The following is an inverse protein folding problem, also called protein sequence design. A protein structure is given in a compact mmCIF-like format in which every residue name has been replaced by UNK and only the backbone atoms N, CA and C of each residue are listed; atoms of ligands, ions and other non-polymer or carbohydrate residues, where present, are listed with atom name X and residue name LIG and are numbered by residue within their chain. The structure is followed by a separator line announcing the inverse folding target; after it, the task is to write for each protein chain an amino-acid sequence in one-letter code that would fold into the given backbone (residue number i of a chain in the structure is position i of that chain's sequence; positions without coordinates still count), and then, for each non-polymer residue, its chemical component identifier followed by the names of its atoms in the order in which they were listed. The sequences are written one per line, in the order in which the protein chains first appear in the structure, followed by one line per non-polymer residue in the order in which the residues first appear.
data_IF_135284410976
#
_entry.id   IF_135284410976
#
_cell.length_a   1.000
_cell.length_b   1.000
_cell.length_c   1.000
_cell.angle_alpha   90.00
_cell.angle_beta   90.00
_cell.angle_gamma   90.00
#
_symmetry.space_group_name_H-M   'P 1'
#
loop_
_entity.id
_entity.type
_entity.pdbx_description
1 polymer ?
#
# COMPACT_ATOMS: atom_id res chain seq x y z
N UNK A 1 -39.68 -9.58 52.01
CA UNK A 1 -39.22 -9.64 51.06
C UNK A 1 -38.90 -10.56 50.33
N UNK A 2 -39.71 -11.48 49.48
CA UNK A 2 -39.10 -12.42 48.83
C UNK A 2 -38.31 -12.85 48.32
N UNK A 3 -37.32 -13.81 48.53
CA UNK A 3 -35.69 -14.02 47.84
C UNK A 3 -36.30 -14.64 46.75
N UNK A 4 -36.09 -13.91 45.31
CA UNK A 4 -36.18 -14.04 44.50
C UNK A 4 -35.09 -15.73 44.12
N UNK A 5 -36.11 -16.68 43.84
CA UNK A 5 -35.03 -17.60 43.18
C UNK A 5 -34.37 -17.52 41.91
N UNK A 6 -32.95 -17.79 42.26
CA UNK A 6 -32.38 -17.78 40.85
C UNK A 6 -32.04 -19.15 39.96
N UNK A 7 -32.86 -18.71 38.67
CA UNK A 7 -32.80 -19.72 37.66
C UNK A 7 -31.94 -21.15 37.82
N UNK A 8 -32.74 -21.85 37.89
CA UNK A 8 -31.41 -23.19 37.35
C UNK A 8 -30.18 -22.88 36.77
N UNK A 9 -30.28 -22.56 35.38
CA UNK A 9 -29.39 -22.25 34.51
C UNK A 9 -29.32 -20.67 34.36
N UNK A 10 -27.82 -20.41 33.74
CA UNK A 10 -27.58 -19.62 32.97
C UNK A 10 -28.24 -19.33 31.93
N UNK A 11 -28.97 -18.06 31.48
CA UNK A 11 -29.27 -18.19 30.22
C UNK A 11 -28.99 -16.43 29.81
N UNK A 12 -27.89 -16.55 28.70
CA UNK A 12 -27.14 -14.95 28.29
C UNK A 12 -27.61 -14.84 27.60
N UNK A 13 -28.70 -14.83 26.97
CA UNK A 13 -29.55 -13.47 26.14
C UNK A 13 -30.74 -12.89 27.09
N UNK A 14 -31.30 -13.69 28.14
CA UNK A 14 -31.88 -12.96 28.85
C UNK A 14 -31.27 -11.81 29.96
N UNK A 15 -30.02 -11.94 30.30
CA UNK A 15 -29.48 -11.39 30.88
C UNK A 15 -28.55 -9.90 30.31
N UNK A 16 -27.72 -10.31 29.58
CA UNK A 16 -26.70 -9.44 28.76
C UNK A 16 -26.91 -8.43 28.07
N UNK A 17 -27.81 -8.65 27.59
CA UNK A 17 -28.65 -7.33 27.14
C UNK A 17 -29.06 -6.02 28.15
N UNK A 18 -30.56 -7.06 28.56
CA UNK A 18 -31.09 -5.61 29.89
C UNK A 18 -29.86 -5.20 30.35
N UNK A 19 -28.67 -6.22 31.28
CA UNK A 19 -27.60 -5.24 31.86
C UNK A 19 -26.54 -4.73 31.14
N UNK A 20 -26.11 -4.79 29.99
CA UNK A 20 -25.89 -3.79 28.80
C UNK A 20 -26.66 -2.50 28.88
N UNK A 21 -27.82 -2.44 28.31
CA UNK A 21 -28.67 -1.65 28.23
C UNK A 21 -28.93 -0.49 29.59
N UNK A 22 -28.78 -1.37 30.79
CA UNK A 22 -28.42 -0.37 32.24
C UNK A 22 -27.40 0.10 32.22
N UNK A 23 -26.29 -0.37 31.66
CA UNK A 23 -25.33 0.30 31.80
C UNK A 23 -24.62 1.67 31.03
N UNK A 24 -26.03 1.26 30.04
CA UNK A 24 -25.60 2.79 29.03
C UNK A 24 -26.31 3.80 29.75
N UNK A 25 -27.41 3.60 29.88
CA UNK A 25 -28.38 4.78 30.74
C UNK A 25 -27.97 5.36 31.88
N UNK A 26 -27.05 4.76 32.71
CA UNK A 26 -26.47 5.02 33.79
C UNK A 26 -25.14 6.10 33.25
N UNK A 27 -24.74 5.80 32.03
CA UNK A 27 -23.73 6.80 31.41
C UNK A 27 -22.02 6.03 32.23
N UNK A 28 -22.36 4.87 32.59
CA UNK A 28 -21.09 4.59 33.17
C UNK A 28 -19.94 4.22 32.54
N UNK A 29 -20.37 4.53 31.09
CA UNK A 29 -19.09 4.18 29.67
C UNK A 29 -18.56 5.68 30.07
N UNK A 30 -19.11 6.72 30.12
CA UNK A 30 -19.20 7.98 29.35
C UNK A 30 -17.90 8.38 30.36
N UNK A 31 -17.33 9.72 29.32
CA UNK A 31 -15.48 9.86 29.89
C UNK A 31 -15.98 11.61 29.95
N UNK A 32 -15.64 12.21 31.30
CA UNK A 32 -15.63 14.01 31.34
C UNK A 32 -14.41 14.20 31.19
N UNK A 33 -14.29 15.22 30.65
CA UNK A 33 -13.37 16.14 30.06
C UNK A 33 -12.91 16.98 30.88
N UNK A 34 -13.55 17.32 31.80
CA UNK A 34 -13.00 18.54 32.27
C UNK A 34 -13.16 17.92 34.38
N UNK A 35 -12.95 16.28 34.48
CA UNK A 35 -12.49 15.57 35.54
C UNK A 35 -11.08 15.91 36.26
N UNK A 36 -11.14 16.03 37.79
CA UNK A 36 -10.22 15.84 38.27
C UNK A 36 -9.16 14.86 38.37
N UNK A 37 -9.85 13.81 38.35
CA UNK A 37 -9.06 12.10 38.29
C UNK A 37 -7.94 12.25 37.24
N UNK A 38 -7.19 11.31 37.78
CA UNK A 38 -6.32 11.21 36.68
C UNK A 38 -6.77 10.59 35.24
N UNK A 39 -6.35 10.79 34.50
CA UNK A 39 -6.65 10.44 32.91
C UNK A 39 -6.44 8.91 32.70
N UNK A 40 -7.11 7.99 31.74
CA UNK A 40 -6.62 7.39 30.87
C UNK A 40 -7.16 6.82 30.08
N UNK A 41 -7.20 6.89 28.86
CA UNK A 41 -7.21 6.92 27.32
C UNK A 41 -6.64 5.66 26.33
N UNK A 42 -7.79 4.88 26.41
CA UNK A 42 -6.95 4.38 24.86
C UNK A 42 -8.17 4.40 23.54
N UNK A 43 -7.09 4.56 22.81
CA UNK A 43 -8.28 4.96 21.10
C UNK A 43 -8.31 3.29 20.65
N UNK A 44 -9.46 2.68 20.25
CA UNK A 44 -9.45 1.70 19.46
C UNK A 44 -9.03 1.88 18.50
N UNK A 45 -8.37 0.36 18.09
CA UNK A 45 -7.83 -0.22 16.72
C UNK A 45 -8.97 0.34 15.89
N UNK A 46 -9.29 0.91 15.11
CA UNK A 46 -10.50 1.00 14.23
C UNK A 46 -11.02 0.12 13.38
N UNK A 47 -11.70 -1.15 13.47
CA UNK A 47 -12.29 -2.06 12.56
C UNK A 47 -12.49 -1.92 11.15
N UNK A 48 -12.28 -1.85 10.52
CA UNK A 48 -12.52 -1.99 8.94
C UNK A 48 -13.93 -2.53 8.33
N UNK A 49 -14.39 -0.93 7.85
CA UNK A 49 -15.74 -1.46 7.36
C UNK A 49 -16.39 -2.69 6.05
N UNK A 50 -15.33 -3.54 5.98
CA UNK A 50 -15.80 -4.80 5.20
C UNK A 50 -15.81 -6.00 5.31
N UNK A 51 -16.79 -6.11 6.78
CA UNK A 51 -17.70 -7.00 7.15
C UNK A 51 -17.47 -7.50 8.70
N UNK A 52 -17.93 -8.60 9.08
CA UNK A 52 -18.32 -8.37 10.76
C UNK A 52 -16.94 -8.32 11.71
N UNK A 53 -17.04 -8.53 12.72
CA UNK A 53 -15.56 -8.78 13.07
C UNK A 53 -15.48 -10.28 13.46
N UNK A 54 -14.38 -10.93 13.51
CA UNK A 54 -13.68 -12.20 14.03
C UNK A 54 -13.52 -12.23 15.27
N UNK A 55 -12.84 -13.36 15.71
CA UNK A 55 -12.30 -13.72 17.01
C UNK A 55 -10.52 -13.17 17.11
N UNK A 56 -10.18 -11.98 16.72
CA UNK A 56 -8.81 -11.88 17.07
C UNK A 56 -9.20 -10.19 17.39
N UNK A 57 -10.46 -9.43 17.14
CA UNK A 57 -10.98 -8.26 17.03
C UNK A 57 -11.75 -8.83 18.65
N UNK A 58 -12.58 -10.27 18.92
CA UNK A 58 -13.06 -10.12 20.11
C UNK A 58 -11.87 -10.14 21.16
N UNK A 59 -10.40 -10.69 20.97
CA UNK A 59 -9.43 -10.63 22.12
C UNK A 59 -9.12 -9.20 22.19
N UNK A 60 -8.94 -8.42 20.77
CA UNK A 60 -8.13 -6.90 21.52
C UNK A 60 -9.09 -6.46 22.00
N UNK A 61 -10.38 -6.41 21.78
CA UNK A 61 -11.59 -5.64 22.48
C UNK A 61 -11.68 -6.14 23.63
N UNK A 62 -11.31 -7.59 24.50
CA UNK A 62 -11.35 -7.95 25.61
C UNK A 62 -10.21 -7.29 26.42
N UNK A 63 -8.88 -7.07 26.03
CA UNK A 63 -7.86 -7.05 26.50
C UNK A 63 -8.05 -5.39 27.02
N UNK A 64 -8.15 -4.39 25.95
CA UNK A 64 -8.87 -3.08 26.14
C UNK A 64 -9.79 -2.69 27.06
N UNK A 65 -10.84 -3.40 26.91
CA UNK A 65 -12.05 -3.44 27.75
C UNK A 65 -11.40 -3.55 29.13
N UNK A 66 -10.94 -4.94 29.57
CA UNK A 66 -10.36 -5.52 30.69
C UNK A 66 -9.45 -4.11 31.38
N UNK A 67 -8.58 -3.42 30.87
CA UNK A 67 -7.66 -2.26 31.07
C UNK A 67 -8.55 -1.42 31.54
N UNK A 68 -9.64 -0.61 31.10
CA UNK A 68 -9.90 0.59 30.85
C UNK A 68 -11.56 0.44 31.70
N UNK A 69 -11.63 -0.91 32.43
CA UNK A 69 -12.65 -0.95 33.56
C UNK A 69 -12.17 -1.34 34.82
N UNK A 70 -10.83 -1.81 34.75
CA UNK A 70 -9.82 -1.79 36.07
C UNK A 70 -9.13 0.00 36.11
N UNK A 71 -9.04 0.66 35.33
CA UNK A 71 -8.57 1.92 35.65
C UNK A 71 -9.87 2.63 36.12
N UNK A 72 -11.40 2.12 35.71
CA UNK A 72 -12.60 2.75 36.44
C UNK A 72 -12.83 2.38 37.75
N UNK A 73 -12.39 1.40 37.86
CA UNK A 73 -12.21 0.74 39.21
C UNK A 73 -11.84 0.99 40.56
N UNK A 74 -10.52 2.25 39.79
CA UNK A 74 -9.12 2.82 40.24
C UNK A 74 -9.31 3.87 40.56
N UNK A 75 -10.49 5.07 40.15
CA UNK A 75 -10.71 5.92 40.49
C UNK A 75 -10.24 6.74 39.04
N UNK A 76 -9.64 6.20 38.15
CA UNK A 76 -9.19 7.03 37.01
C UNK A 76 -10.32 7.68 35.82
N UNK A 77 -10.47 8.66 35.53
CA UNK A 77 -11.32 8.91 34.39
C UNK A 77 -10.53 8.55 33.19
N UNK A 78 -11.62 7.21 33.30
CA UNK A 78 -11.44 6.60 31.22
C UNK A 78 -11.98 6.76 30.58
N UNK A 79 -11.44 6.94 29.46
CA UNK A 79 -11.96 7.26 28.04
C UNK A 79 -11.14 5.82 27.63
N UNK A 80 -12.21 4.95 26.73
CA UNK A 80 -12.35 3.82 25.27
C UNK A 80 -13.09 4.39 24.10
N UNK A 81 -12.17 5.13 23.36
CA UNK A 81 -12.76 5.73 22.23
C UNK A 81 -13.15 5.00 21.17
N UNK A 82 -14.67 4.41 20.29
CA UNK A 82 -14.76 3.50 19.62
C UNK A 82 -14.30 4.60 18.03
N UNK A 83 -14.43 4.04 17.69
CA UNK A 83 -14.24 4.07 15.75
C UNK A 83 -14.24 3.17 14.85
N UNK A 84 -14.80 3.61 13.92
CA UNK A 84 -14.32 2.50 12.56
C UNK A 84 -13.43 3.35 11.29
N UNK A 85 -12.81 2.46 10.75
CA UNK A 85 -11.75 2.53 9.56
C UNK A 85 -13.10 2.61 8.22
N UNK A 86 -12.93 3.70 7.17
CA UNK A 86 -13.31 3.64 5.76
C UNK A 86 -12.49 2.28 4.97
N UNK A 87 -10.99 2.27 5.37
CA UNK A 87 -10.66 1.01 4.59
C UNK A 87 -10.63 1.29 3.18
N UNK A 88 -10.33 2.43 2.37
CA UNK A 88 -10.28 2.43 1.04
C UNK A 88 -9.98 1.64 0.13
N UNK A 89 -9.31 0.58 0.16
CA UNK A 89 -9.01 -0.19 -1.21
C UNK A 89 -10.10 -1.38 -0.61
N UNK A 90 -9.92 -1.99 0.44
CA UNK A 90 -10.33 -2.69 1.39
C UNK A 90 -12.23 -3.25 1.11
N UNK A 91 -12.36 -2.01 1.37
CA UNK A 91 -13.95 -1.51 1.26
C UNK A 91 -14.75 -1.90 0.15
N UNK A 92 -13.75 -0.37 -0.73
CA UNK A 92 -13.86 -0.40 -2.34
C UNK A 92 -14.37 -1.95 -3.31
N UNK A 93 -13.05 -2.66 -2.56
CA UNK A 93 -13.14 -3.96 -3.19
C UNK A 93 -14.52 -4.95 -2.64
N UNK A 94 -14.51 -4.51 -1.43
CA UNK A 94 -15.97 -5.27 -1.54
C UNK A 94 -17.07 -4.92 -2.41
N UNK A 95 -17.56 -3.95 -2.31
CA UNK A 95 -18.36 -3.29 -2.97
C UNK A 95 -18.44 -3.74 -4.47
N UNK A 96 -17.58 -3.24 -5.08
CA UNK A 96 -17.11 -3.97 -6.31
C UNK A 96 -17.62 -5.23 -6.67
N UNK A 97 -17.19 -6.56 -5.91
CA UNK A 97 -17.18 -7.73 -5.92
C UNK A 97 -18.73 -8.24 -5.76
N UNK A 98 -19.59 -7.30 -5.14
CA UNK A 98 -21.00 -7.14 -5.02
C UNK A 98 -21.43 -6.38 -5.96
N UNK A 99 -21.05 -5.73 -6.54
CA UNK A 99 -21.34 -5.22 -7.99
C UNK A 99 -20.94 -6.25 -9.58
N UNK A 100 -19.59 -6.89 -9.20
CA UNK A 100 -19.58 -8.24 -10.42
C UNK A 100 -20.41 -9.25 -10.15
N UNK A 101 -20.88 -9.98 -8.86
CA UNK A 101 -21.70 -10.73 -8.88
C UNK A 101 -23.29 -10.50 -9.54
N UNK A 102 -23.40 -9.07 -9.84
CA UNK A 102 -24.53 -9.01 -10.46
C UNK A 102 -24.43 -8.52 -12.27
N UNK A 103 -22.99 -8.96 -12.70
CA UNK A 103 -22.50 -8.30 -13.93
C UNK A 103 -22.47 -6.94 -14.06
N UNK A 104 -22.29 -6.46 -13.39
CA UNK A 104 -21.97 -4.63 -13.17
C UNK A 104 -20.80 -4.40 -12.55
N UNK A 105 -19.69 -2.90 -13.05
CA UNK A 105 -18.92 -2.63 -12.67
C UNK A 105 -19.14 -1.21 -12.49
N UNK A 106 -18.26 -0.84 -11.12
CA UNK A 106 -18.12 0.53 -11.13
C UNK A 106 -18.55 1.70 -11.90
N UNK A 107 -18.04 1.53 -13.37
CA UNK A 107 -17.81 2.78 -13.91
C UNK A 107 -19.18 2.20 -14.94
N UNK A 108 -19.98 1.45 -14.62
CA UNK A 108 -21.84 1.61 -14.93
C UNK A 108 -22.17 2.65 -14.08
N UNK A 109 -21.93 3.21 -12.70
CA UNK A 109 -22.30 3.86 -12.30
C UNK A 109 -22.10 5.63 -12.60
N UNK A 110 -20.71 5.72 -12.87
CA UNK A 110 -19.84 6.95 -12.61
C UNK A 110 -19.14 7.24 -10.66
N UNK A 111 -18.61 8.02 -10.58
CA UNK A 111 -17.94 7.98 -9.15
C UNK A 111 -18.96 8.13 -8.09
N UNK A 112 -20.29 9.78 -8.43
CA UNK A 112 -20.85 9.73 -7.30
C UNK A 112 -21.96 8.61 -7.08
N UNK A 113 -22.35 8.07 -7.71
CA UNK A 113 -23.12 7.22 -7.39
C UNK A 113 -22.52 5.60 -7.03
N UNK A 114 -21.29 5.45 -7.47
CA UNK A 114 -20.55 4.17 -6.75
C UNK A 114 -20.34 4.51 -5.36
N UNK A 115 -19.74 5.74 -5.03
CA UNK A 115 -19.70 6.46 -3.81
C UNK A 115 -20.72 5.89 -2.84
N UNK A 116 -21.94 6.71 -3.20
CA UNK A 116 -22.78 6.24 -2.45
C UNK A 116 -23.78 4.95 -2.15
N UNK A 117 -23.35 3.95 -2.87
CA UNK A 117 -23.42 2.28 -3.17
C UNK A 117 -22.27 2.26 -1.66
N UNK A 118 -21.36 2.96 -1.64
CA UNK A 118 -20.11 2.53 -0.54
C UNK A 118 -20.07 3.49 0.40
N UNK A 119 -21.28 3.96 0.75
CA UNK A 119 -21.84 4.81 1.81
C UNK A 119 -23.13 3.76 2.47
N UNK A 120 -23.78 3.41 1.67
CA UNK A 120 -24.92 1.87 1.53
C UNK A 120 -24.56 1.38 2.63
N UNK A 121 -23.08 0.30 2.04
CA UNK A 121 -22.17 -0.84 2.46
C UNK A 121 -21.90 -0.03 3.78
N UNK A 122 -21.61 0.85 3.91
CA UNK A 122 -20.68 1.25 5.29
C UNK A 122 -21.52 1.40 6.48
N UNK A 123 -23.32 2.13 6.28
CA UNK A 123 -23.85 1.81 7.08
C UNK A 123 -24.54 0.86 7.37
N UNK A 124 -24.87 -0.49 6.50
CA UNK A 124 -24.95 -1.81 6.85
C UNK A 124 -23.84 -2.13 7.76
N UNK A 125 -22.45 -2.31 6.88
CA UNK A 125 -21.40 -3.31 8.16
C UNK A 125 -20.93 -2.57 9.25
N UNK A 126 -21.24 -1.23 8.92
CA UNK A 126 -20.73 -0.48 10.18
C UNK A 126 -21.74 -0.68 11.38
N UNK A 127 -22.95 -0.93 11.32
CA UNK A 127 -24.25 -0.90 12.06
C UNK A 127 -23.99 -2.62 12.45
N UNK A 128 -23.52 -3.78 11.68
CA UNK A 128 -23.20 -4.75 12.05
C UNK A 128 -21.95 -4.72 13.18
N UNK A 129 -21.36 -4.25 12.84
CA UNK A 129 -19.81 -4.35 14.01
C UNK A 129 -20.61 -3.62 15.08
N UNK A 130 -20.41 -2.59 15.53
CA UNK A 130 -20.95 -1.59 16.66
C UNK A 130 -22.19 -2.42 17.26
N UNK A 131 -23.26 -3.26 16.81
CA UNK A 131 -24.07 -4.39 17.25
C UNK A 131 -23.23 -5.53 17.58
N UNK A 132 -21.86 -6.14 17.19
CA UNK A 132 -21.17 -6.85 17.76
C UNK A 132 -20.12 -7.34 18.96
N UNK A 133 -19.89 -5.22 18.49
CA UNK A 133 -19.13 -4.83 20.23
C UNK A 133 -20.08 -4.25 21.04
N UNK A 134 -21.53 -3.55 21.13
CA UNK A 134 -22.42 -3.98 22.19
C UNK A 134 -22.74 -5.46 22.74
N UNK A 135 -22.70 -6.51 22.05
CA UNK A 135 -22.95 -8.07 22.60
C UNK A 135 -21.37 -8.45 23.03
N UNK A 136 -20.63 -8.12 22.53
CA UNK A 136 -19.19 -8.50 23.71
C UNK A 136 -19.24 -7.82 24.38
N UNK A 137 -20.05 -6.30 25.02
CA UNK A 137 -19.67 -5.96 26.10
C UNK A 137 -18.68 -5.02 26.48
N UNK A 138 -18.38 -4.54 25.08
CA UNK A 138 -17.19 -3.34 25.12
C UNK A 138 -17.87 -1.96 25.70
N UNK A 139 -17.07 -1.56 26.63
CA UNK A 139 -17.39 -0.33 27.53
C UNK A 139 -16.69 1.41 27.27
N UNK A 140 -16.91 1.08 25.80
CA UNK A 140 -16.69 2.04 24.99
C UNK A 140 -16.76 3.24 25.42
N UNK A 141 -17.16 4.78 25.10
CA UNK A 141 -18.00 5.87 25.36
C UNK A 141 -18.46 6.32 23.92
N UNK A 142 -19.97 5.99 23.70
CA UNK A 142 -20.89 5.37 22.34
C UNK A 142 -21.00 6.93 22.26
N UNK A 143 -21.39 8.19 22.48
CA UNK A 143 -21.20 9.72 22.86
C UNK A 143 -20.13 10.21 21.53
N UNK A 144 -18.62 9.44 21.64
CA UNK A 144 -17.92 9.44 21.30
C UNK A 144 -17.38 8.84 19.97
N UNK A 145 -18.40 8.04 19.17
CA UNK A 145 -17.82 7.20 18.00
C UNK A 145 -17.73 8.30 16.94
N UNK A 146 -16.49 7.52 16.48
CA UNK A 146 -15.77 7.94 14.89
C UNK A 146 -15.84 7.43 13.93
N UNK A 147 -15.78 8.01 12.69
CA UNK A 147 -15.50 7.35 11.73
C UNK A 147 -14.82 8.09 10.44
N UNK A 148 -13.87 7.64 10.14
CA UNK A 148 -12.40 8.10 9.97
C UNK A 148 -12.65 8.78 8.44
N UNK A 149 -13.51 9.20 7.67
CA UNK A 149 -14.24 10.00 7.04
C UNK A 149 -15.61 10.63 7.20
N UNK A 150 -16.09 11.08 9.05
CA UNK A 150 -16.78 11.78 9.61
C UNK A 150 -16.23 13.37 9.32
N UNK A 151 -17.00 14.16 9.21
CA UNK A 151 -16.95 15.56 8.83
C UNK A 151 -15.26 16.29 9.51
N UNK A 152 -15.49 15.97 11.10
CA UNK A 152 -14.21 16.94 11.57
C UNK A 152 -13.01 15.93 11.40
N UNK A 153 -12.72 14.24 11.20
CA UNK A 153 -11.61 13.90 10.89
C UNK A 153 -11.11 14.51 9.23
N UNK A 154 -12.35 14.25 8.38
CA UNK A 154 -12.35 15.04 7.32
C UNK A 154 -11.43 16.50 7.20
N UNK A 155 -11.87 17.44 7.76
CA UNK A 155 -11.44 18.44 7.70
C UNK A 155 -9.79 18.07 8.79
N UNK A 156 -9.22 17.69 9.59
CA UNK A 156 -8.52 17.16 10.02
C UNK A 156 -7.40 17.11 8.68
N UNK A 157 -7.48 15.83 8.35
CA UNK A 157 -6.95 15.09 7.15
C UNK A 157 -6.58 16.59 5.91
N UNK A 158 -7.79 17.15 5.68
CA UNK A 158 -6.97 18.22 4.58
C UNK A 158 -6.61 19.53 5.37
N UNK A 159 -6.62 19.20 6.68
CA UNK A 159 -5.69 20.25 7.13
C UNK A 159 -4.19 20.10 7.19
N UNK A 160 -3.81 18.54 7.78
CA UNK A 160 -2.63 17.98 7.48
C UNK A 160 -1.99 17.83 6.39
N UNK A 161 -2.99 17.56 5.21
CA UNK A 161 -2.11 17.55 3.92
C UNK A 161 -1.57 18.85 3.64
N UNK A 162 -2.72 19.89 4.04
CA UNK A 162 -2.35 21.35 3.33
C UNK A 162 -0.96 21.97 3.96
N UNK A 163 -0.84 21.51 5.38
CA UNK A 163 0.35 21.48 6.09
C UNK A 163 1.23 21.15 5.37
N UNK A 164 1.68 20.23 5.59
CA UNK A 164 2.49 19.20 5.03
C UNK A 164 3.11 19.71 3.97
N UNK A 165 2.59 19.76 2.86
CA UNK A 165 2.69 20.79 1.24
C UNK A 165 3.35 22.15 1.69
N UNK A 166 2.70 22.78 2.01
CA UNK A 166 3.14 24.02 2.79
C UNK A 166 4.38 24.21 3.32
N UNK A 167 4.86 23.02 4.41
CA UNK A 167 6.39 22.51 4.93
C UNK A 167 7.34 22.10 3.90
N UNK A 168 6.73 22.31 2.56
CA UNK A 168 7.25 21.16 1.36
C UNK A 168 8.09 19.73 1.59
N UNK A 169 6.88 19.03 2.73
CA UNK A 169 6.66 17.64 2.89
C UNK A 169 6.24 16.86 2.12
N UNK A 170 4.90 17.44 1.22
CA UNK A 170 4.38 16.99 0.24
C UNK A 170 4.65 17.33 -1.25
N UNK A 171 4.99 16.03 -2.00
CA UNK A 171 5.45 16.67 -4.03
C UNK A 171 5.12 15.78 -4.28
N UNK A 172 4.69 16.38 -5.67
CA UNK A 172 4.34 15.23 -7.00
C UNK A 172 5.76 14.90 -8.08
N UNK A 173 5.32 13.98 -7.82
CA UNK A 173 6.80 13.42 -9.30
C UNK A 173 6.27 11.94 -9.63
N UNK A 174 7.08 12.06 -11.06
CA UNK A 174 7.06 10.38 -11.68
C UNK A 174 8.17 9.60 -10.97
N UNK A 175 7.67 8.09 -9.90
CA UNK A 175 8.90 7.19 -9.59
C UNK A 175 7.84 6.49 -9.95
N UNK A 176 9.09 5.13 -9.83
CA UNK A 176 8.38 3.96 -9.70
C UNK A 176 7.82 3.40 -8.92
N UNK A 177 6.58 3.10 -8.84
CA UNK A 177 5.35 3.01 -7.68
C UNK A 177 5.34 0.94 -7.49
N UNK A 178 4.77 0.63 -6.69
CA UNK A 178 4.00 -0.54 -6.59
C UNK A 178 2.78 -0.49 -7.15
N UNK A 179 2.50 -1.09 -8.26
CA UNK A 179 1.05 -0.69 -8.84
C UNK A 179 0.45 -2.55 -9.06
N UNK A 180 -0.77 -2.37 -8.41
CA UNK A 180 -1.48 -3.64 -8.39
C UNK A 180 -2.82 -3.39 -9.77
N UNK A 181 -2.64 -4.26 -10.80
CA UNK A 181 -2.75 -4.57 -11.98
C UNK A 181 -4.45 -4.67 -12.15
N UNK A 182 -4.52 -5.74 -10.90
CA UNK A 182 -6.63 -5.70 -10.63
C UNK A 182 -7.18 -4.76 -9.78
N UNK A 183 -6.47 -3.71 -9.15
CA UNK A 183 -7.11 -2.99 -8.11
C UNK A 183 -7.25 -1.44 -8.80
N UNK A 184 -5.84 -1.91 -9.88
CA UNK A 184 -5.95 -0.76 -10.92
C UNK A 184 -5.59 0.93 -9.72
N UNK A 185 -4.58 0.68 -9.10
CA UNK A 185 -4.06 1.60 -8.19
C UNK A 185 -2.54 1.48 -7.59
N UNK A 186 -1.72 2.60 -7.26
CA UNK A 186 -1.02 2.05 -6.62
C UNK A 186 -0.91 1.79 -5.10
N UNK A 187 0.09 1.26 -4.56
CA UNK A 187 0.31 0.54 -3.24
C UNK A 187 1.19 1.11 -2.52
N UNK A 188 1.60 1.46 -0.99
CA UNK A 188 2.58 1.42 -0.16
C UNK A 188 3.45 0.06 0.34
N UNK A 189 4.45 0.69 0.65
CA UNK A 189 5.38 -0.72 1.21
C UNK A 189 4.61 -2.03 2.27
N UNK A 190 3.97 -0.71 2.85
CA UNK A 190 2.97 -1.82 3.78
C UNK A 190 1.96 -2.39 3.34
N UNK A 191 1.49 -2.20 1.91
CA UNK A 191 0.38 -2.90 1.47
C UNK A 191 0.71 -4.39 0.39
N UNK A 192 1.84 -4.02 0.43
CA UNK A 192 2.98 -5.90 -0.17
C UNK A 192 3.52 -6.63 0.72
N UNK A 193 2.47 -7.83 0.51
CA UNK A 193 2.84 -9.09 0.85
C UNK A 193 4.15 -9.88 -0.14
N UNK A 194 5.52 -10.34 0.54
CA UNK A 194 6.16 -11.02 -0.25
C UNK A 194 6.15 -12.20 0.03
N UNK A 195 5.66 -12.89 -1.09
CA UNK A 195 5.50 -14.34 -1.22
C UNK A 195 6.52 -15.27 -1.61
N UNK A 196 7.25 -16.36 -1.42
CA UNK A 196 8.17 -17.37 -2.17
C UNK A 196 7.64 -17.69 -3.15
N UNK A 197 7.71 -17.85 -4.26
CA UNK A 197 7.18 -19.01 -5.21
C UNK A 197 8.00 -19.68 -6.19
N UNK A 198 7.66 -20.27 -6.44
CA UNK A 198 8.26 -21.72 -7.79
C UNK A 198 8.87 -20.27 -8.93
N UNK A 199 9.64 -20.01 -8.95
CA UNK A 199 9.70 -19.52 -10.43
C UNK A 199 10.16 -19.86 -11.67
N UNK A 200 11.22 -19.52 -12.71
CA UNK A 200 12.29 -19.71 -13.61
C UNK A 200 13.48 -18.46 -13.84
N UNK A 201 14.46 -19.17 -13.70
CA UNK A 201 15.47 -18.16 -13.75
C UNK A 201 16.09 -18.54 -14.59
N UNK A 202 16.11 -17.62 -16.01
CA UNK A 202 16.50 -17.58 -17.83
C UNK A 202 17.91 -16.86 -18.37
N UNK A 203 18.71 -17.73 -18.52
CA UNK A 203 20.02 -16.87 -18.78
C UNK A 203 19.55 -16.46 -20.43
N UNK A 204 20.13 -15.18 -21.47
CA UNK A 204 19.74 -14.59 -22.25
C UNK A 204 20.61 -14.35 -23.04
N UNK A 205 21.41 -14.09 -24.31
CA UNK A 205 22.18 -13.51 -24.69
C UNK A 205 21.64 -12.47 -25.81
N UNK A 206 22.10 -11.57 -25.50
CA UNK A 206 21.56 -10.43 -25.83
C UNK A 206 22.86 -10.36 -26.87
N UNK A 207 22.90 -9.30 -28.22
CA UNK A 207 23.79 -9.06 -29.41
C UNK A 207 23.82 -10.64 -30.20
N UNK A 208 24.28 -10.55 -31.20
CA UNK A 208 24.94 -11.80 -32.26
C UNK A 208 26.00 -12.44 -31.99
N UNK A 209 25.59 -13.73 -31.65
CA UNK A 209 26.76 -14.64 -31.76
C UNK A 209 28.09 -14.24 -32.41
N UNK A 210 28.26 -14.08 -33.72
CA UNK A 210 29.51 -13.53 -34.18
C UNK A 210 30.00 -12.23 -33.96
N UNK A 211 29.52 -11.61 -33.14
CA UNK A 211 29.84 -10.00 -32.65
C UNK A 211 30.07 -9.66 -31.35
N UNK A 212 29.26 -8.55 -30.86
CA UNK A 212 29.39 -8.32 -29.07
C UNK A 212 28.25 -8.97 -29.32
N UNK A 213 28.24 -9.78 -27.64
CA UNK A 213 27.29 -10.56 -27.17
C UNK A 213 27.89 -10.42 -25.69
N UNK A 214 26.23 -10.30 -24.98
CA UNK A 214 26.66 -10.43 -23.46
C UNK A 214 25.64 -11.43 -22.82
N UNK A 215 25.51 -12.36 -21.98
CA UNK A 215 25.01 -13.38 -21.17
C UNK A 215 24.29 -12.68 -20.29
N UNK A 216 22.79 -12.25 -20.30
CA UNK A 216 22.12 -11.88 -18.61
C UNK A 216 21.13 -12.76 -18.08
N UNK A 217 20.76 -12.66 -17.14
CA UNK A 217 20.14 -13.64 -16.34
C UNK A 217 19.11 -13.16 -15.57
N UNK A 218 17.51 -13.36 -15.52
CA UNK A 218 16.04 -13.19 -15.27
C UNK A 218 15.33 -13.78 -14.71
N UNK A 219 15.02 -13.66 -13.85
CA UNK A 219 13.85 -14.20 -13.50
C UNK A 219 12.21 -13.49 -14.29
N UNK A 220 12.19 -12.57 -14.92
CA UNK A 220 11.57 -11.23 -15.65
C UNK A 220 11.69 -11.12 -17.03
N UNK A 221 11.87 -12.48 -17.97
CA UNK A 221 12.23 -12.27 -19.51
C UNK A 221 11.36 -11.90 -20.02
N UNK A 222 10.09 -11.20 -20.04
CA UNK A 222 9.07 -10.67 -20.99
C UNK A 222 9.71 -8.41 -20.58
N UNK A 223 10.37 -8.19 -19.76
CA UNK A 223 10.36 -6.98 -18.98
C UNK A 223 11.79 -6.78 -20.31
N UNK A 224 12.53 -7.62 -20.88
CA UNK A 224 14.13 -7.14 -21.16
C UNK A 224 13.30 -6.29 -22.38
N UNK A 225 12.41 -6.71 -23.16
CA UNK A 225 11.74 -5.44 -24.09
C UNK A 225 11.68 -3.78 -24.04
N UNK A 226 11.79 -3.47 -22.52
CA UNK A 226 12.06 -2.31 -21.85
C UNK A 226 13.39 -1.88 -21.58
N UNK A 227 14.25 -3.00 -21.94
CA UNK A 227 15.97 -2.65 -21.40
C UNK A 227 16.41 -1.04 -22.04
N UNK A 228 16.76 -0.65 -20.74
CA UNK A 228 17.62 0.48 -21.32
C UNK A 228 19.00 0.81 -21.48
N UNK A 229 19.77 -0.98 -20.59
CA UNK A 229 21.24 -0.74 -20.59
C UNK A 229 21.48 -1.96 -20.03
N UNK A 230 22.83 -2.63 -20.28
CA UNK A 230 22.96 -3.65 -19.45
C UNK A 230 24.24 -2.88 -18.36
N UNK A 231 23.72 -3.74 -16.90
CA UNK A 231 24.86 -2.90 -15.81
C UNK A 231 26.15 -4.39 -15.38
N UNK A 232 26.82 -3.82 -15.24
CA UNK A 232 28.27 -4.72 -15.15
C UNK A 232 29.10 -4.11 -13.80
N UNK A 233 29.84 -5.13 -13.02
CA UNK A 233 30.36 -4.58 -12.18
C UNK A 233 31.62 -4.34 -12.70
N UNK A 234 32.23 -3.01 -12.31
CA UNK A 234 33.31 -2.13 -13.13
C UNK A 234 34.59 -3.04 -12.48
N UNK A 235 34.65 -3.69 -11.30
CA UNK A 235 35.91 -5.11 -10.94
C UNK A 235 35.82 -6.21 -11.48
N UNK A 236 35.08 -6.44 -12.42
CA UNK A 236 34.97 -7.75 -12.91
C UNK A 236 35.29 -7.73 -14.28
N UNK A 237 36.41 -8.72 -14.41
CA UNK A 237 37.32 -8.52 -15.86
C UNK A 237 37.06 -9.49 -16.67
N UNK A 238 35.68 -10.19 -16.14
CA UNK A 238 35.02 -10.96 -17.45
C UNK A 238 34.64 -9.52 -18.34
N UNK A 239 34.02 -8.80 -18.20
CA UNK A 239 33.10 -7.23 -18.73
C UNK A 239 33.91 -5.82 -18.79
N UNK A 240 34.90 -6.20 -18.15
CA UNK A 240 35.27 -4.73 -18.45
C UNK A 240 35.71 -4.42 -19.78
N UNK A 241 36.33 -4.77 -20.73
CA UNK A 241 36.49 -4.48 -22.02
C UNK A 241 35.01 -4.43 -22.61
N UNK A 242 33.94 -4.39 -22.21
CA UNK A 242 32.44 -4.24 -22.77
C UNK A 242 32.39 -2.74 -21.93
N UNK A 243 32.71 -2.13 -21.09
CA UNK A 243 32.26 -1.38 -20.60
C UNK A 243 32.57 -0.11 -21.39
N UNK A 244 31.30 0.61 -21.99
CA UNK A 244 31.01 1.68 -22.60
C UNK A 244 30.76 1.69 -23.97
N UNK A 245 30.50 -0.08 -24.61
CA UNK A 245 29.89 -0.62 -25.60
C UNK A 245 28.51 -0.79 -26.12
N UNK A 246 28.37 -0.84 -27.02
CA UNK A 246 26.77 -1.19 -27.08
C UNK A 246 26.68 -2.74 -27.32
N UNK A 247 25.32 -2.86 -27.01
CA UNK A 247 24.83 -4.14 -27.65
C UNK A 247 23.11 -4.25 -28.38
N UNK A 248 22.94 -4.73 -29.23
CA UNK A 248 21.70 -5.07 -29.70
C UNK A 248 20.82 -6.06 -28.85
N UNK A 249 20.03 -5.19 -28.48
CA UNK A 249 18.45 -5.97 -27.28
C UNK A 249 17.66 -6.70 -28.82
N UNK A 250 17.36 -7.97 -28.61
CA UNK A 250 16.53 -8.76 -29.15
C UNK A 250 15.23 -8.18 -29.46
N UNK A 251 14.66 -8.60 -30.25
CA UNK A 251 13.01 -8.41 -31.15
C UNK A 251 12.67 -6.82 -31.19
N UNK A 252 13.95 -6.15 -29.76
CA UNK A 252 13.29 -4.40 -30.57
C UNK A 252 14.16 -3.36 -30.76
N UNK A 253 15.15 -4.53 -31.44
CA UNK A 253 16.10 -3.72 -32.48
C UNK A 253 17.09 -2.39 -32.07
N UNK A 254 17.37 -2.32 -30.43
CA UNK A 254 17.57 -1.04 -30.19
C UNK A 254 19.13 -1.79 -30.01
N UNK A 255 20.27 -0.82 -30.04
CA UNK A 255 21.41 -0.69 -29.09
C UNK A 255 21.22 -0.14 -28.00
N UNK A 256 22.03 -0.39 -26.98
CA UNK A 256 21.99 -0.20 -25.38
C UNK A 256 23.35 -0.45 -24.90
N UNK A 257 23.64 0.46 -23.87
CA UNK A 257 25.27 0.37 -23.61
C UNK A 257 25.28 -0.31 -22.29
N UNK A 258 26.21 -1.03 -22.21
CA UNK A 258 27.02 -1.76 -21.44
C UNK A 258 27.70 -0.66 -20.25
N UNK A 259 26.74 -0.29 -19.10
CA UNK A 259 27.14 0.00 -17.92
C UNK A 259 28.14 -0.33 -17.31
N UNK A 260 28.75 0.36 -15.92
CA UNK A 260 29.57 0.21 -14.80
C UNK A 260 29.06 0.69 -13.76
N UNK A 261 28.39 -0.21 -12.65
CA UNK A 261 27.61 -0.19 -11.49
C UNK A 261 28.32 -1.10 -10.41
N UNK A 262 28.97 -0.30 -9.20
CA UNK A 262 29.22 -1.19 -7.90
C UNK A 262 28.05 -2.13 -7.37
N UNK A 263 26.86 -1.56 -7.67
CA UNK A 263 26.01 -2.37 -6.76
C UNK A 263 25.71 -3.58 -7.56
N UNK A 264 26.13 -3.93 -8.62
CA UNK A 264 26.09 -5.34 -9.30
C UNK A 264 26.96 -6.35 -8.33
N UNK A 265 26.71 -7.66 -8.36
CA UNK A 265 27.05 -8.35 -7.85
C UNK A 265 27.49 -9.34 -8.76
N UNK A 266 29.15 -9.45 -8.59
CA UNK A 266 29.67 -10.35 -10.02
C UNK A 266 29.45 -11.94 -10.01
N UNK A 267 29.35 -12.62 -8.62
CA UNK A 267 28.72 -13.42 -8.88
C UNK A 267 27.57 -14.18 -8.83
N UNK A 268 26.47 -13.03 -8.72
CA UNK A 268 25.12 -13.58 -9.14
C UNK A 268 24.79 -13.66 -10.96
N UNK A 269 24.31 -15.10 -10.54
CA UNK A 269 23.21 -15.07 -12.12
C UNK A 269 24.88 -15.00 -13.29
N UNK A 270 25.11 -14.42 -14.24
CA UNK A 270 25.78 -14.38 -15.12
C UNK A 270 26.92 -13.26 -14.83
N UNK A 271 26.54 -11.98 -13.36
CA UNK A 271 27.41 -11.12 -13.47
C UNK A 271 26.89 -9.90 -13.94
N UNK A 272 26.38 -9.94 -14.81
CA UNK A 272 25.69 -8.83 -15.90
C UNK A 272 24.25 -8.76 -15.30
N UNK A 273 23.84 -7.50 -15.34
CA UNK A 273 22.05 -7.37 -15.22
C UNK A 273 21.43 -6.45 -16.35
N UNK A 274 20.43 -6.83 -16.38
CA UNK A 274 19.57 -6.12 -17.50
C UNK A 274 18.71 -4.91 -16.94
N UNK A 275 18.58 -3.71 -17.41
CA UNK A 275 18.66 -2.44 -16.55
C UNK A 275 16.78 -1.89 -17.31
N UNK A 276 15.91 -2.65 -16.77
CA UNK A 276 14.99 -1.86 -17.08
C UNK A 276 13.90 -0.89 -15.94
N UNK A 277 14.45 0.05 -15.71
CA UNK A 277 14.21 1.43 -15.18
C UNK A 277 12.78 1.58 -15.18
N UNK A 278 11.98 1.21 -16.22
CA UNK A 278 10.33 1.49 -16.08
C UNK A 278 10.18 0.74 -14.98
N UNK A 279 10.15 -0.83 -14.74
CA UNK A 279 10.04 -1.73 -14.34
C UNK A 279 10.29 -2.96 -13.22
N UNK A 280 11.62 -2.37 -12.60
CA UNK A 280 12.37 -2.91 -11.46
C UNK A 280 12.74 -1.29 -10.70
N UNK A 281 12.52 -1.34 -9.40
CA UNK A 281 12.92 -0.18 -8.41
C UNK A 281 14.34 -0.45 -8.64
N UNK A 282 15.38 -1.17 -8.16
CA UNK A 282 16.60 -1.10 -8.49
C UNK A 282 17.63 -0.55 -9.41
N UNK A 283 16.51 -0.70 -10.72
CA UNK A 283 16.66 -0.41 -12.07
C UNK A 283 16.55 0.60 -12.22
N UNK A 284 15.63 1.38 -11.61
CA UNK A 284 15.63 2.52 -11.82
C UNK A 284 16.34 3.40 -10.83
N UNK A 285 16.76 3.17 -9.65
CA UNK A 285 17.44 3.88 -8.87
C UNK A 285 19.05 4.45 -10.11
N UNK A 286 19.45 2.69 -10.36
CA UNK A 286 20.77 2.58 -11.24
C UNK A 286 20.64 3.24 -12.89
N UNK A 287 19.19 3.05 -13.09
CA UNK A 287 19.01 4.42 -14.86
C UNK A 287 19.26 6.01 -13.88
N UNK A 288 18.55 6.37 -12.60
CA UNK A 288 18.67 7.93 -12.59
C UNK A 288 20.41 8.02 -12.22
N UNK A 289 21.06 7.22 -11.82
CA UNK A 289 22.65 7.25 -11.48
C UNK A 289 23.21 7.61 -13.22
N UNK A 290 22.67 6.72 -13.77
CA UNK A 290 24.06 7.05 -15.38
C UNK A 290 22.77 7.17 -16.42
N UNK A 291 21.76 8.13 -16.17
CA UNK A 291 21.21 8.59 -16.89
C UNK A 291 20.50 7.92 -18.04
N UNK A 292 20.04 6.16 -17.80
CA UNK A 292 18.90 5.34 -18.89
C UNK A 292 17.97 5.94 -19.55
N UNK A 293 17.89 5.56 -20.27
CA UNK A 293 16.09 5.65 -20.71
C UNK A 293 15.26 5.12 -20.11
N UNK A 294 14.15 5.56 -19.78
CA UNK A 294 13.21 4.78 -18.96
C UNK A 294 11.85 4.24 -20.16
N UNK A 295 11.76 3.30 -20.70
CA UNK A 295 11.33 2.55 -21.47
C UNK A 295 10.20 1.40 -20.86
N UNK A 296 8.79 2.11 -20.58
CA UNK A 296 7.27 2.05 -20.63
C UNK A 296 6.89 0.87 -21.30
N UNK A 297 6.65 -0.43 -20.91
CA UNK A 297 6.54 -1.43 -21.89
C UNK A 297 5.09 -2.47 -21.67
N UNK A 298 4.34 -1.93 -20.05
CA UNK A 298 2.78 -2.54 -19.96
C UNK A 298 2.35 -1.48 -19.31
N UNK A 299 0.70 -1.53 -19.61
CA UNK A 299 -0.54 -0.81 -19.21
C UNK A 299 -0.57 -1.15 -17.91
N UNK A 300 -1.56 -0.31 -17.26
CA UNK A 300 -1.98 -0.38 -16.19
C UNK A 300 -2.55 -1.54 -15.67
N UNK A 301 -3.04 -2.56 -16.73
CA UNK A 301 -3.27 -4.31 -16.78
C UNK A 301 -3.03 -5.06 -16.30
N UNK A 302 -1.04 -4.51 -16.76
CA UNK A 302 0.03 -5.67 -16.67
C UNK A 302 -0.34 -6.11 -18.26
N UNK A 303 -0.85 -5.40 -19.03
CA UNK A 303 -1.01 -6.05 -20.40
C UNK A 303 0.13 -5.05 -21.24
N UNK A 304 1.10 -5.99 -22.18
CA UNK A 304 2.32 -5.67 -22.94
C UNK A 304 1.83 -4.58 -23.77
N UNK A 305 2.28 -3.69 -23.73
CA UNK A 305 2.38 -2.22 -24.88
C UNK A 305 3.28 -1.45 -25.69
N UNK A 306 3.06 -0.64 -26.46
CA UNK A 306 4.35 0.15 -26.97
C UNK A 306 5.41 -0.67 -27.17
N UNK A 307 5.99 -1.96 -27.21
CA UNK A 307 7.00 -2.15 -27.80
C UNK A 307 7.19 -2.66 -28.96
N UNK A 308 6.66 -2.43 -29.52
CA UNK A 308 6.02 -2.87 -31.37
C UNK A 308 6.99 -4.05 -31.79
N UNK A 309 6.51 -5.11 -30.99
CA UNK A 309 6.77 -6.45 -31.37
C UNK A 309 5.22 -7.31 -31.38
N UNK A 310 5.39 -7.90 -31.54
CA UNK A 310 4.56 -9.55 -31.68
C UNK A 310 3.38 -9.52 -30.07
N UNK A 311 4.71 -9.53 -28.91
CA UNK A 311 4.50 -9.46 -27.41
C UNK A 311 3.11 -8.48 -27.42
N UNK A 312 3.41 -7.68 -28.20
CA UNK A 312 2.23 -6.37 -27.81
C UNK A 312 0.50 -7.11 -27.41
N UNK A 313 -0.19 -6.50 -26.27
CA UNK A 313 -1.30 -6.80 -26.45
C UNK A 313 -1.45 -8.50 -25.79
N UNK A 314 -0.31 -9.12 -25.05
CA UNK A 314 -0.48 -10.30 -24.25
C UNK A 314 -0.26 -10.00 -23.19
N UNK A 315 -1.10 -10.44 -22.07
CA UNK A 315 -1.07 -10.51 -20.26
C UNK A 315 0.70 -11.06 -20.03
N UNK A 316 1.45 -9.93 -19.32
CA UNK A 316 2.79 -9.94 -19.07
C UNK A 316 3.04 -11.61 -18.44
N UNK A 317 2.35 -12.52 -18.24
CA UNK A 317 2.84 -13.74 -18.03
C UNK A 317 2.64 -14.85 -18.99
N UNK A 318 1.64 -14.58 -19.93
CA UNK A 318 1.99 -14.98 -21.46
C UNK A 318 2.72 -14.51 -22.15
N UNK A 319 3.16 -13.06 -22.12
CA UNK A 319 4.40 -12.57 -22.84
C UNK A 319 5.62 -13.33 -22.65
N UNK A 320 5.90 -13.48 -20.93
CA UNK A 320 6.93 -14.22 -20.41
C UNK A 320 7.43 -15.38 -21.38
N UNK A 321 5.93 -16.12 -21.41
CA UNK A 321 6.10 -17.85 -21.90
C UNK A 321 6.47 -17.32 -23.29
N UNK A 322 5.89 -16.69 -23.88
CA UNK A 322 5.91 -16.45 -25.42
C UNK A 322 7.38 -15.88 -25.27
N UNK A 323 7.59 -15.05 -25.06
CA UNK A 323 9.23 -14.53 -25.07
C UNK A 323 10.16 -15.51 -24.85
N UNK A 324 9.82 -15.93 -23.73
CA UNK A 324 10.94 -17.56 -23.71
C UNK A 324 11.13 -18.22 -24.48
N UNK A 325 9.70 -18.79 -25.32
CA UNK A 325 9.91 -19.80 -26.37
C UNK A 325 10.52 -19.77 -27.61
N UNK A 326 10.12 -17.73 -28.01
CA UNK A 326 11.03 -17.58 -28.89
C UNK A 326 12.18 -17.14 -29.26
N UNK A 327 12.94 -17.10 -27.44
CA UNK A 327 14.46 -17.04 -27.52
C UNK A 327 14.97 -18.45 -27.76
N UNK A 328 14.35 -19.71 -27.17
CA UNK A 328 14.93 -21.17 -27.14
C UNK A 328 14.97 -21.20 -28.91
N UNK A 329 13.89 -20.80 -29.55
CA UNK A 329 13.38 -21.01 -31.22
C UNK A 329 15.34 -20.89 -31.46
N UNK A 330 15.38 -19.38 -31.04
CA UNK A 330 16.20 -18.64 -31.66
C UNK A 330 17.83 -18.82 -31.57
N UNK A 331 17.75 -19.73 -30.79
CA UNK A 331 18.99 -20.54 -29.77
C UNK A 331 19.87 -19.29 -28.55
N UNK A 332 19.02 -18.33 -28.11
CA UNK A 332 19.28 -17.29 -27.29
C UNK A 332 19.26 -17.87 -26.03
N UNK A 333 19.67 -18.42 -25.50
CA UNK A 333 18.84 -19.06 -24.22
C UNK A 333 20.25 -20.30 -23.81
N UNK A 334 20.92 -20.07 -22.77
CA UNK A 334 22.09 -20.35 -22.60
C UNK A 334 21.87 -22.00 -21.30
N UNK A 335 21.42 -21.37 -20.57
CA UNK A 335 20.49 -22.34 -19.14
C UNK A 335 19.13 -21.48 -18.73
N UNK A 336 18.85 -22.75 -17.93
CA UNK A 336 17.29 -22.40 -17.11
C UNK A 336 17.13 -22.99 -16.08
N UNK A 337 16.97 -22.39 -14.70
CA UNK A 337 16.85 -23.21 -13.60
C UNK A 337 15.38 -22.87 -13.30
N UNK A 338 15.02 -24.18 -13.19
CA UNK A 338 13.40 -24.65 -12.45
C UNK A 338 13.27 -25.87 -11.56
N UNK A 339 12.66 -25.69 -10.79
CA UNK A 339 11.99 -24.45 -10.24
C UNK A 339 12.89 -23.53 -9.58
N UNK A 340 13.06 -22.45 -9.64
CA UNK A 340 13.88 -21.01 -8.97
C UNK A 340 13.02 -20.68 -8.19
N UNK A 341 13.29 -20.61 -7.24
CA UNK A 341 12.55 -20.22 -5.53
C UNK A 341 13.45 -18.72 -5.88
N UNK A 342 12.49 -17.58 -5.56
CA UNK A 342 12.35 -16.04 -5.42
C UNK A 342 10.88 -15.55 -4.64
N UNK A 343 11.29 -14.38 -3.97
CA UNK A 343 10.28 -13.63 -3.45
C UNK A 343 9.44 -12.70 -4.42
N UNK A 344 7.96 -12.30 -4.17
CA UNK A 344 7.18 -11.56 -5.40
C UNK A 344 6.59 -10.76 -4.55
N UNK A 345 6.10 -9.62 -4.95
CA UNK A 345 5.14 -8.94 -3.77
C UNK A 345 3.76 -9.31 -4.62
N UNK A 346 3.25 -9.50 -3.64
CA UNK A 346 1.54 -9.73 -4.04
C UNK A 346 0.71 -8.44 -3.09
N UNK A 347 -0.53 -7.82 -3.34
CA UNK A 347 -1.22 -7.23 -3.10
C UNK A 347 -2.04 -7.42 -2.22
N UNK A 348 -1.72 -7.47 -0.98
CA UNK A 348 -2.46 -7.61 0.35
C UNK A 348 -4.04 -7.93 0.72
N UNK A 349 -4.48 -6.77 -0.60
CA UNK A 349 -6.20 -6.84 -0.86
C UNK A 349 -6.65 -7.57 -1.71
N UNK A 350 -5.93 -8.24 -2.79
CA UNK A 350 -6.77 -9.26 -3.64
C UNK A 350 -5.63 -9.99 -4.09
N UNK A 351 -4.38 -10.61 -3.92
CA UNK A 351 -3.28 -11.29 -3.78
C UNK A 351 -3.00 -11.28 -5.19
N UNK A 352 -3.06 -10.58 -5.71
CA UNK A 352 -2.33 -10.52 -7.28
C UNK A 352 -1.09 -9.81 -7.11
N UNK A 353 -0.20 -10.30 -8.08
CA UNK A 353 1.31 -9.75 -8.23
C UNK A 353 1.03 -8.50 -8.50
N UNK A 354 2.12 -7.97 -7.73
CA UNK A 354 2.56 -6.23 -7.99
C UNK A 354 3.34 -6.47 -9.03
N UNK A 355 3.06 -4.94 -9.95
CA UNK A 355 3.67 -4.61 -11.28
C UNK A 355 4.45 -3.21 -10.79
N UNK A 356 5.88 -3.32 -10.49
CA UNK A 356 6.66 -1.78 -10.46
C UNK A 356 6.47 -1.32 -11.60
N UNK A 357 5.83 0.33 -11.42
CA UNK A 357 5.38 0.92 -12.78
C UNK A 357 5.90 2.27 -12.75
N UNK A 358 6.57 2.63 -13.22
CA UNK A 358 6.36 4.51 -13.55
C UNK A 358 5.79 4.94 -13.87
N UNK A 359 4.83 6.01 -12.30
CA UNK A 359 4.16 6.84 -12.52
C UNK A 359 3.72 7.96 -11.59
N UNK A 360 3.30 8.81 -12.04
CA UNK A 360 3.46 10.54 -11.60
C UNK A 360 2.43 10.47 -10.18
N UNK A 361 2.92 10.32 -9.30
CA UNK A 361 2.08 10.44 -8.11
C UNK A 361 2.31 11.60 -7.15
N UNK A 362 1.47 11.45 -5.74
CA UNK A 362 2.19 12.26 -4.68
C UNK A 362 2.68 11.54 -3.63
N UNK A 363 3.30 12.31 -3.16
CA UNK A 363 4.40 11.52 -1.65
C UNK A 363 4.71 12.49 -0.58
N UNK A 364 4.63 11.51 0.19
CA UNK A 364 5.49 12.32 1.51
C UNK A 364 7.30 12.39 1.75
N UNK A 365 7.99 13.12 1.70
CA UNK A 365 9.48 13.18 2.06
C UNK A 365 9.34 12.32 3.50
N UNK A 366 10.18 11.16 3.89
CA UNK A 366 9.98 10.63 4.96
C UNK A 366 11.00 10.79 5.56
N UNK A 367 11.95 11.17 5.22
CA UNK A 367 13.81 11.07 5.30
C UNK A 367 13.74 11.88 6.81
N UNK A 368 13.81 12.99 6.61
CA UNK A 368 13.49 13.96 7.42
C UNK A 368 12.81 13.55 8.88
N UNK A 369 11.65 13.14 8.83
CA UNK A 369 10.37 12.52 9.27
C UNK A 369 11.04 11.38 10.20
N UNK A 370 11.32 10.32 9.50
CA UNK A 370 11.90 9.08 9.79
C UNK A 370 13.50 9.13 10.75
N UNK A 371 14.43 10.31 10.22
CA UNK A 371 15.42 10.34 11.03
C UNK A 371 15.09 11.05 12.59
N UNK A 372 14.33 12.50 12.20
CA UNK A 372 13.35 12.60 14.31
C UNK A 372 13.46 11.13 14.85
N UNK A 373 12.19 10.01 14.18
CA UNK A 373 12.11 9.18 15.02
C UNK A 373 13.02 8.60 15.18
N UNK A 374 13.85 8.29 14.87
CA UNK A 374 15.02 7.11 14.68
C UNK A 374 15.70 7.65 15.93
N UNK A 375 15.71 8.93 15.77
CA UNK A 375 16.91 9.72 16.76
C UNK A 375 16.15 10.03 18.36
N UNK A 376 14.89 9.78 18.49
CA UNK A 376 14.20 9.80 19.18
C UNK A 376 14.43 8.80 20.57
N UNK A 377 14.44 7.59 19.68
CA UNK A 377 14.61 6.21 20.47
C UNK A 377 16.44 6.12 20.37
N UNK A 378 17.16 6.46 19.63
CA UNK A 378 18.37 6.32 19.91
C UNK A 378 18.85 7.01 21.05
N UNK A 379 18.21 8.42 21.54
CA UNK A 379 18.05 9.38 22.49
C UNK A 379 17.98 8.93 24.06
N UNK A 380 17.03 7.89 23.71
CA UNK A 380 16.29 7.52 24.59
C UNK A 380 14.72 8.32 25.37
N UNK A 381 14.70 8.89 24.30
CA UNK A 381 13.40 9.78 24.64
C UNK A 381 12.15 8.74 24.24
N UNK A 382 12.20 7.88 23.66
CA UNK A 382 11.21 6.64 23.50
C UNK A 382 11.91 5.27 23.76
N UNK A 383 11.57 4.46 24.17
CA UNK A 383 11.83 3.26 24.39
C UNK A 383 10.76 2.05 24.02
N UNK A 384 11.66 1.47 23.31
CA UNK A 384 10.72 -0.04 22.84
C UNK A 384 10.97 -0.92 23.61
N UNK A 385 9.84 -1.20 24.33
CA UNK A 385 9.84 -2.93 24.88
C UNK A 385 9.11 -3.71 23.99
N UNK A 386 10.00 -5.17 24.37
CA UNK A 386 11.35 -5.29 25.04
C UNK A 386 12.20 -4.65 23.95
N UNK A 387 13.35 -4.65 24.62
CA UNK A 387 14.26 -3.93 23.80
C UNK A 387 14.62 -4.53 22.94
N UNK A 388 14.79 -6.12 22.22
CA UNK A 388 15.01 -6.95 21.19
C UNK A 388 14.53 -6.61 20.18
N UNK A 389 13.16 -6.06 20.20
CA UNK A 389 12.40 -5.14 18.97
C UNK A 389 12.96 -3.86 18.61
N UNK A 390 13.86 -3.42 18.87
CA UNK A 390 14.38 -1.92 18.54
C UNK A 390 15.55 -2.25 17.29
N UNK A 391 15.96 -3.38 17.17
CA UNK A 391 16.67 -3.42 15.79
C UNK A 391 15.74 -3.52 14.44
N UNK A 392 14.65 -4.32 14.69
CA UNK A 392 13.86 -4.28 13.59
C UNK A 392 12.82 -2.79 13.61
N UNK A 393 12.40 -2.34 14.18
CA UNK A 393 12.41 -0.97 14.29
C UNK A 393 13.31 0.20 13.04
N UNK A 394 14.60 0.49 13.89
CA UNK A 394 16.00 0.42 13.25
C UNK A 394 15.96 0.41 11.64
N UNK A 395 15.90 -1.32 11.35
CA UNK A 395 15.63 -1.28 10.25
C UNK A 395 14.52 -1.01 9.38
N UNK A 396 13.46 -1.04 9.61
CA UNK A 396 12.39 -0.14 8.66
C UNK A 396 12.80 1.14 9.19
N UNK A 397 13.02 2.22 10.03
CA UNK A 397 12.77 3.88 10.29
C UNK A 397 13.99 4.25 9.57
N UNK A 398 15.09 3.24 8.73
CA UNK A 398 16.10 3.94 8.53
C UNK A 398 16.38 3.46 6.89
N UNK A 399 15.91 2.57 6.87
CA UNK A 399 15.73 2.32 4.97
C UNK A 399 14.23 2.45 4.43
N UNK A 400 13.47 3.43 5.12
CA UNK A 400 12.13 4.04 4.42
C UNK A 400 12.15 5.32 3.59
N UNK A 401 11.77 4.28 1.91
CA UNK A 401 11.53 5.48 1.46
C UNK A 401 10.28 6.20 1.26
N UNK A 402 10.38 7.70 0.43
CA UNK A 402 9.16 8.41 0.06
C UNK A 402 8.03 8.08 -0.19
N UNK A 403 7.11 8.15 0.61
CA UNK A 403 5.74 7.12 0.88
C UNK A 403 4.52 7.88 0.13
N UNK A 404 4.11 6.93 -1.06
CA UNK A 404 3.31 7.11 -2.07
C UNK A 404 1.81 7.58 -1.47
N UNK A 405 1.24 8.48 -1.25
CA UNK A 405 0.16 8.53 -0.96
C UNK A 405 -0.75 8.72 -1.72
N UNK A 406 -1.03 8.75 -2.98
CA UNK A 406 -2.04 8.74 -3.89
C UNK A 406 -2.97 7.28 -4.28
N UNK A 407 -3.77 7.51 -4.80
CA UNK A 407 -4.62 6.15 -4.69
C UNK A 407 -5.93 6.20 -5.52
N UNK A 408 -5.91 5.64 -6.60
CA UNK A 408 -6.84 5.73 -8.21
C UNK A 408 -8.10 5.13 -7.47
N UNK A 409 -8.67 5.29 -6.49
CA UNK A 409 -9.50 4.66 -6.11
C UNK A 409 -11.02 6.16 -6.18
N UNK A 410 -11.90 5.75 -6.15
CA UNK A 410 -13.56 6.64 -5.82
C UNK A 410 -13.50 6.62 -4.13
N UNK A 411 -13.70 5.50 -3.51
CA UNK A 411 -13.64 5.92 -1.99
C UNK A 411 -12.18 6.17 -1.47
N UNK A 412 -12.51 7.00 -0.68
CA UNK A 412 -11.74 7.99 0.51
C UNK A 412 -11.53 9.24 0.43
N UNK A 413 -10.90 10.06 0.86
CA UNK A 413 -10.48 11.63 1.05
C UNK A 413 -9.78 12.11 -0.07
N UNK A 414 -10.54 12.57 -0.86
CA UNK A 414 -9.64 13.15 -2.40
C UNK A 414 -8.34 14.06 -1.78
N UNK A 415 -7.73 14.14 -2.56
CA UNK A 415 -6.38 14.92 -2.50
C UNK A 415 -7.05 16.49 -2.46
N UNK A 416 -6.77 17.48 -1.70
CA UNK A 416 -7.32 18.70 -1.72
C UNK A 416 -6.40 19.76 -2.89
N UNK A 417 -5.56 18.98 -3.73
CA UNK A 417 -5.20 19.39 -5.01
C UNK A 417 -6.32 20.11 -6.43
N UNK A 418 -5.91 21.21 -6.71
CA UNK A 418 -7.29 21.67 -7.91
C UNK A 418 -6.10 22.12 -8.88
N UNK A 419 -6.23 21.96 -10.06
CA UNK A 419 -5.61 22.23 -11.72
C UNK A 419 -6.32 23.33 -11.98
N UNK A 420 -5.57 24.30 -12.13
CA UNK A 420 -6.50 25.06 -13.24
C UNK A 420 -5.80 25.51 -14.69
N UNK A 421 -7.10 25.73 -15.37
CA UNK A 421 -6.78 25.71 -16.92
C UNK A 421 -5.73 25.49 -17.44
N UNK A 422 -4.42 26.77 -16.98
CA UNK A 422 -3.40 27.03 -17.24
C UNK A 422 -2.08 25.94 -17.29
N UNK A 423 -2.61 24.90 -15.80
CA UNK A 423 -1.31 23.89 -15.51
C UNK A 423 -1.23 24.61 -14.22
N UNK A 424 -1.83 25.25 -13.36
CA UNK A 424 -1.48 26.28 -11.90
C UNK A 424 -2.26 24.62 -11.09
N UNK A 425 -1.21 24.65 -9.94
CA UNK A 425 -1.52 23.45 -8.84
C UNK A 425 -1.81 24.65 -7.89
N UNK A 426 -3.00 24.59 -7.25
CA UNK A 426 -3.80 24.98 -5.99
C UNK A 426 -4.26 24.16 -5.24
N UNK A 427 -3.62 24.12 -3.28
CA UNK A 427 -3.75 23.22 -2.25
C UNK A 427 -4.84 23.98 -1.41
N UNK A 428 -5.90 23.51 -1.28
CA UNK A 428 -7.27 24.03 -0.80
C UNK A 428 -7.27 23.15 0.73
N UNK A 429 -7.49 24.24 1.70
CA UNK A 429 -7.23 23.44 2.89
C UNK A 429 -9.00 23.73 2.96
N UNK A 430 -9.75 22.99 4.08
CA UNK A 430 -11.08 22.67 4.67
C UNK A 430 -11.64 23.45 4.41
N UNK A 431 -11.73 24.94 5.01
CA UNK A 431 -12.11 26.59 4.89
C UNK A 431 -11.80 27.48 3.62
N UNK A 432 -11.20 26.61 2.71
CA UNK A 432 -11.18 27.60 1.57
C UNK A 432 -11.77 26.96 0.25
N UNK A 433 -12.14 27.51 -0.69
CA UNK A 433 -12.48 27.24 -2.17
C UNK A 433 -11.56 27.34 -2.77
N UNK A 434 -11.69 26.36 -4.16
CA UNK A 434 -11.23 26.38 -5.25
C UNK A 434 -11.94 27.52 -6.37
N UNK A 435 -11.04 28.35 -6.86
CA UNK A 435 -11.77 29.30 -7.97
C UNK A 435 -12.22 28.32 -8.89
N UNK A 436 -13.48 29.11 -9.78
CA UNK A 436 -14.07 28.52 -10.64
C UNK A 436 -13.44 28.14 -12.10
N UNK A 437 -13.10 27.04 -12.38
CA UNK A 437 -12.90 26.19 -13.88
C UNK A 437 -11.66 25.44 -13.33
N UNK A 438 -11.20 25.51 -12.21
CA UNK A 438 -10.11 24.34 -11.47
C UNK A 438 -10.84 23.36 -11.34
N UNK A 439 -10.19 22.24 -11.77
CA UNK A 439 -10.45 20.60 -11.36
C UNK A 439 -9.52 20.34 -10.23
N UNK A 440 -10.52 19.18 -9.39
CA UNK A 440 -10.03 18.12 -7.93
C UNK A 440 -9.06 17.47 -8.94
N UNK A 441 -8.32 17.40 -8.41
CA UNK A 441 -7.50 15.50 -8.37
C UNK A 441 -8.34 14.66 -8.66
N UNK A 442 -8.14 13.61 -8.96
CA UNK A 442 -9.40 12.41 -9.09
C UNK A 442 -9.01 11.39 -8.11
N UNK A 443 -7.51 11.39 -7.33
CA UNK A 443 -7.45 10.60 -6.97
C UNK A 443 -7.54 10.86 -5.29
N UNK A 444 -7.45 9.75 -4.10
CA UNK A 444 -8.11 9.59 -3.07
C UNK A 444 -6.47 9.26 -2.10
N UNK A 445 -6.36 9.94 -0.81
CA UNK A 445 -5.17 9.33 -0.07
C UNK A 445 -5.16 7.88 0.59
N UNK A 446 -4.14 7.34 0.46
CA UNK A 446 -3.99 6.49 1.08
C UNK A 446 -4.53 6.34 2.50
N UNK A 447 -5.20 5.35 2.90
CA UNK A 447 -5.86 4.39 4.29
C UNK A 447 -5.61 5.37 5.24
N UNK A 448 -3.52 4.83 5.04
CA UNK A 448 -2.86 5.32 6.20
C UNK A 448 -2.89 6.72 6.61
N UNK A 449 -2.74 7.39 5.70
CA UNK A 449 -2.84 8.77 5.80
C UNK A 449 -3.71 9.46 6.46
N UNK A 450 -4.67 9.20 5.87
CA UNK A 450 -6.20 9.52 6.59
C UNK A 450 -6.83 9.21 7.68
N UNK A 451 -6.19 7.45 7.97
CA UNK A 451 -6.95 6.59 9.16
C UNK A 451 -5.96 7.28 10.92
#
# INVERSE_FOLDING_TARGET
MSKAELPSSFVPADIEGPLYEKWLKAGYFSANAKSDKPPFTIVIPPPNVTGSLHIGHALDHTLQDLLTRMKRMKGFEALWLPGMDHAGIATQNVVERQLAAQGKSRHDFGREEFVKKVWEWKAESGGAILGQMKRLGDSVDWSRERFTMDEGLSKAVLTIFKRLYDAGLIYRAERIINWCPRCLTALSDIEVEHQEIDGEFVQIRYGEESGNHIWIATTRPETMLGDGAVAVNPNDDRYKHMIGTEVLLPYVNRLIPIIADELVDPEFGTGAVKVTAAHDPNDFEMAMRHNVPMVVIMNEHGVMAGTNTQFDGLDRFEARKAVVEQLRADGRIGWEKRPYKHSVGHCQRCATIVEPRLSKQWFVKVAPLAKAAGNAVRNGKVKIEPVELAPRYFEWVDNMHDWCISRQLWWGHRIPVWYGPNGETLVVGPDENAPDGYKQDEDVLDTWFSS
#
